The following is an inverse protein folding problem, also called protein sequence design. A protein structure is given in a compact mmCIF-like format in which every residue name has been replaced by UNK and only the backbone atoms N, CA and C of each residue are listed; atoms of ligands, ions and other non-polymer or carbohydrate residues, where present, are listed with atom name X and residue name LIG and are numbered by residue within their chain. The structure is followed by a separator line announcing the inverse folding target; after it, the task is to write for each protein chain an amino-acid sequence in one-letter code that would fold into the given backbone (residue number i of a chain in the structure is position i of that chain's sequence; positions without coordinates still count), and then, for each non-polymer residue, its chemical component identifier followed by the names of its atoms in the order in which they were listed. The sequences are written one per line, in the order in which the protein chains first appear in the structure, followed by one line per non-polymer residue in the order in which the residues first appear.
data_IF_909560265549
#
_entry.id   IF_909560265549
#
_cell.length_a   1.000
_cell.length_b   1.000
_cell.length_c   1.000
_cell.angle_alpha   90.00
_cell.angle_beta   90.00
_cell.angle_gamma   90.00
#
_symmetry.space_group_name_H-M   'P 1'
#
loop_
_entity.id
_entity.type
_entity.pdbx_description
1 polymer ?
#
# COMPACT_ATOMS: atom_id res chain seq x y z
N UNK A 1 -13.98 -26.02 -11.89
CA UNK A 1 -13.54 -25.63 -12.44
C UNK A 1 -14.17 -24.51 -11.58
N UNK A 2 -15.00 -24.45 -10.57
CA UNK A 2 -15.93 -23.32 -9.91
C UNK A 2 -14.77 -22.58 -8.84
N UNK A 3 -13.52 -23.50 -8.09
CA UNK A 3 -13.00 -23.55 -6.97
C UNK A 3 -12.07 -21.97 -6.86
N UNK A 4 -11.50 -22.23 -8.47
CA UNK A 4 -10.65 -20.89 -8.49
C UNK A 4 -11.26 -19.07 -8.84
N UNK A 5 -12.91 -19.35 -9.02
CA UNK A 5 -13.79 -17.79 -9.03
C UNK A 5 -13.87 -17.80 -7.35
N UNK A 6 -14.07 -18.84 -6.80
CA UNK A 6 -14.49 -18.32 -5.42
C UNK A 6 -12.96 -17.84 -4.53
N UNK A 7 -11.79 -18.23 -4.70
CA UNK A 7 -10.79 -17.89 -4.00
C UNK A 7 -10.57 -16.60 -5.09
N UNK A 8 -10.76 -15.67 -6.01
CA UNK A 8 -10.74 -14.82 -6.70
C UNK A 8 -11.33 -14.16 -6.45
N UNK A 9 -12.96 -14.08 -5.82
CA UNK A 9 -13.84 -13.35 -4.93
C UNK A 9 -13.35 -12.92 -3.55
N UNK A 10 -12.79 -13.85 -3.11
CA UNK A 10 -12.46 -13.96 -1.61
C UNK A 10 -10.98 -12.99 -1.67
N UNK A 11 -10.16 -13.26 -2.51
CA UNK A 11 -8.98 -12.53 -2.52
C UNK A 11 -9.51 -10.99 -2.78
N UNK A 12 -10.01 -10.42 -3.43
CA UNK A 12 -10.34 -9.27 -3.84
C UNK A 12 -11.34 -8.97 -2.93
N UNK A 13 -12.25 -9.24 -2.48
CA UNK A 13 -12.67 -8.80 -0.95
C UNK A 13 -12.27 -8.05 -0.10
N UNK A 14 -10.83 -9.05 0.81
CA UNK A 14 -9.80 -8.69 1.29
C UNK A 14 -8.64 -7.92 1.14
N UNK A 15 -8.62 -7.84 -0.25
CA UNK A 15 -7.91 -6.96 -0.51
C UNK A 15 -8.24 -5.05 -0.27
N UNK A 16 -9.74 -5.33 -1.12
CA UNK A 16 -10.99 -3.95 -1.00
C UNK A 16 -10.95 -3.61 0.90
N UNK A 17 -11.04 -4.89 1.36
CA UNK A 17 -11.85 -3.97 3.03
C UNK A 17 -10.29 -3.83 3.88
N UNK A 18 -9.27 -4.55 3.59
CA UNK A 18 -8.29 -4.22 4.14
C UNK A 18 -8.32 -2.32 3.24
N UNK A 19 -8.13 -1.99 2.03
CA UNK A 19 -7.84 -0.78 1.65
C UNK A 19 -8.58 0.03 1.98
N UNK A 20 -10.00 -0.24 2.22
CA UNK A 20 -11.20 0.68 2.93
C UNK A 20 -11.68 0.92 4.44
N UNK A 21 -11.03 -0.28 5.26
CA UNK A 21 -10.51 0.19 6.47
C UNK A 21 -9.30 1.28 6.88
N UNK A 22 -8.17 1.04 5.84
CA UNK A 22 -6.89 1.84 6.29
C UNK A 22 -7.21 3.46 5.99
N UNK A 23 -8.01 3.45 4.68
CA UNK A 23 -8.39 4.74 3.64
C UNK A 23 -9.56 5.09 5.50
N UNK A 24 -10.32 4.71 5.92
CA UNK A 24 -11.35 5.12 6.84
C UNK A 24 -10.20 5.51 8.70
N UNK A 25 -9.69 4.43 8.71
CA UNK A 25 -8.44 4.81 9.89
C UNK A 25 -7.57 6.20 9.67
N UNK A 26 -7.29 6.37 8.28
CA UNK A 26 -6.43 7.75 8.05
C UNK A 26 -7.03 9.02 8.20
N UNK A 27 -8.18 8.77 7.96
CA UNK A 27 -9.33 10.08 8.14
C UNK A 27 -9.54 10.95 9.64
N UNK A 28 -9.06 9.83 10.56
CA UNK A 28 -9.49 10.26 11.95
C UNK A 28 -8.31 10.98 12.88
N UNK A 29 -7.08 11.49 12.00
CA UNK A 29 -6.27 12.26 12.93
C UNK A 29 -5.41 13.24 12.07
N UNK A 30 -6.31 14.33 12.02
CA UNK A 30 -5.24 15.55 12.40
C UNK A 30 -6.25 16.97 11.93
N UNK A 31 -6.90 17.60 12.82
CA UNK A 31 -7.00 19.24 11.90
C UNK A 31 -6.08 20.06 12.15
N UNK A 32 -5.02 20.72 10.94
CA UNK A 32 -4.62 21.64 11.44
C UNK A 32 -2.81 21.37 10.83
N UNK A 33 -3.12 21.31 9.59
CA UNK A 33 -1.60 21.18 8.74
C UNK A 33 -1.89 21.86 7.44
N UNK A 34 -1.14 23.03 7.18
CA UNK A 34 -1.51 24.23 6.39
C UNK A 34 -1.40 23.59 4.80
N UNK A 35 -1.70 23.97 3.59
CA UNK A 35 -2.12 23.77 2.84
C UNK A 35 -0.67 23.97 1.88
N UNK A 36 -0.42 24.10 0.43
CA UNK A 36 0.78 24.47 0.08
C UNK A 36 2.24 23.62 0.34
N UNK A 37 2.51 22.74 0.17
CA UNK A 37 3.56 22.18 -0.91
C UNK A 37 3.22 20.85 -1.38
N UNK A 38 3.40 20.95 -2.83
CA UNK A 38 3.24 19.66 -3.77
C UNK A 38 2.66 18.46 -3.14
N UNK A 39 1.53 18.50 -3.46
CA UNK A 39 0.49 17.12 -3.39
C UNK A 39 1.47 15.75 -3.94
N UNK A 40 2.88 15.55 -3.97
CA UNK A 40 3.48 14.60 -4.80
C UNK A 40 2.78 13.10 -4.14
N UNK A 41 1.98 12.96 -4.89
CA UNK A 41 1.79 11.46 -4.79
C UNK A 41 1.97 10.27 -5.28
N UNK A 42 2.74 9.74 -4.34
CA UNK A 42 3.91 8.96 -4.94
C UNK A 42 2.67 7.27 -5.14
N UNK A 43 3.23 6.16 -5.70
CA UNK A 43 2.57 4.82 -6.10
C UNK A 43 3.16 3.97 -5.03
N UNK A 44 2.13 2.91 -4.35
CA UNK A 44 2.41 2.16 -3.18
C UNK A 44 3.26 1.01 -4.60
N UNK A 45 4.27 -0.10 -4.63
CA UNK A 45 4.98 -0.79 -5.22
C UNK A 45 4.84 -2.05 -5.10
N UNK A 46 4.22 -2.00 -3.96
CA UNK A 46 3.34 -3.64 -2.94
C UNK A 46 2.05 -3.48 -3.71
N UNK A 47 1.18 -2.20 -3.97
CA UNK A 47 -0.24 -2.01 -4.14
C UNK A 47 -0.72 -1.60 -4.55
N UNK A 48 0.02 -0.84 -5.32
CA UNK A 48 -0.59 -0.14 -6.39
C UNK A 48 -1.31 1.51 -6.27
N UNK A 49 -1.30 1.59 -5.41
CA UNK A 49 -2.40 3.20 -4.47
C UNK A 49 -1.24 4.25 -4.49
N UNK A 50 -2.10 5.27 -4.81
CA UNK A 50 -1.74 6.41 -4.81
C UNK A 50 -1.56 7.19 -3.24
N UNK A 51 -0.61 7.40 -2.57
CA UNK A 51 0.04 7.67 -1.12
C UNK A 51 0.45 9.13 -1.27
N UNK A 52 0.33 9.89 -0.38
CA UNK A 52 1.18 11.54 -0.50
C UNK A 52 2.51 11.02 0.31
N UNK A 53 3.40 11.77 -0.87
CA UNK A 53 4.88 11.16 -0.20
C UNK A 53 5.13 11.37 0.82
N UNK A 54 4.94 12.44 1.41
CA UNK A 54 5.52 13.03 3.14
C UNK A 54 4.66 11.88 4.44
N UNK A 55 3.65 10.79 3.53
CA UNK A 55 3.34 10.06 4.07
C UNK A 55 3.96 8.31 3.57
N UNK A 56 4.46 8.62 2.78
CA UNK A 56 4.98 7.33 1.97
C UNK A 56 6.12 7.00 2.48
N UNK A 57 6.22 5.75 2.85
CA UNK A 57 7.46 5.06 3.68
C UNK A 57 8.69 4.63 2.47
N UNK A 58 9.49 5.24 2.13
CA UNK A 58 10.83 4.61 1.18
C UNK A 58 11.73 3.86 1.23
N UNK A 59 11.26 2.82 0.85
CA UNK A 59 12.50 1.62 1.02
C UNK A 59 13.35 0.96 -0.74
N UNK A 60 14.26 0.45 -0.43
CA UNK A 60 14.94 -0.45 -1.83
C UNK A 60 14.69 0.41 -2.90
N UNK A 61 14.23 2.10 -3.01
CA UNK A 61 14.20 2.58 -3.98
C UNK A 61 12.85 3.20 -4.41
N UNK A 62 11.94 2.05 -3.54
CA UNK A 62 10.41 2.53 -4.00
C UNK A 62 9.54 2.90 -3.14
N UNK A 63 8.65 3.34 -3.28
CA UNK A 63 7.58 4.00 -2.13
C UNK A 63 6.49 3.18 -2.25
N UNK A 64 6.10 3.51 -0.33
CA UNK A 64 4.98 2.29 0.10
C UNK A 64 4.63 3.12 0.91
N UNK A 65 2.44 2.46 1.12
CA UNK A 65 1.63 3.40 1.46
C UNK A 65 2.14 3.26 3.24
N UNK A 66 2.61 1.96 3.65
CA UNK A 66 3.18 1.87 4.88
C UNK A 66 4.43 0.49 5.30
N UNK A 67 4.97 0.93 6.52
CA UNK A 67 6.53 -0.25 6.56
C UNK A 67 5.81 -1.68 6.25
N UNK A 68 4.74 -1.95 6.45
CA UNK A 68 4.33 -3.69 6.29
C UNK A 68 4.54 -3.99 4.40
N UNK A 69 4.24 -2.76 3.89
CA UNK A 69 4.47 -3.11 2.51
C UNK A 69 5.61 -3.36 2.09
N UNK A 70 6.32 -2.07 2.89
CA UNK A 70 7.97 -2.04 2.21
C UNK A 70 8.18 -3.50 2.45
N UNK A 71 8.22 -3.79 3.96
CA UNK A 71 8.97 -5.62 4.20
C UNK A 71 7.86 -6.35 3.57
N UNK A 72 7.23 -6.87 2.92
CA UNK A 72 6.54 -7.78 2.56
C UNK A 72 7.00 -7.41 1.21
N UNK A 73 7.37 -6.22 0.32
CA UNK A 73 8.13 -6.31 -0.70
C UNK A 73 9.58 -6.51 -0.94
N UNK A 74 10.01 -6.07 0.58
CA UNK A 74 11.32 -6.86 0.50
C UNK A 74 12.06 -8.16 0.47
N UNK A 75 10.96 -8.91 1.04
CA UNK A 75 10.95 -9.98 1.75
C UNK A 75 10.49 -11.31 0.43
N UNK A 76 9.64 -10.41 -1.16
CA UNK A 76 9.72 -11.13 -2.22
C UNK A 76 10.90 -10.70 -2.89
N UNK A 77 11.46 -9.58 -3.07
CA UNK A 77 12.33 -9.29 -4.13
C UNK A 77 13.90 -9.79 -3.39
N UNK A 78 13.78 -9.73 -1.92
CA UNK A 78 15.16 -10.88 -1.23
C UNK A 78 15.03 -12.29 -1.93
N UNK A 79 14.10 -13.01 -2.21
CA UNK A 79 14.37 -14.34 -2.25
C UNK A 79 14.92 -14.48 -3.92
N UNK A 80 14.55 -13.31 -4.59
CA UNK A 80 14.91 -13.88 -6.31
C UNK A 80 16.46 -13.74 -6.54
N UNK A 81 17.28 -12.78 -5.43
CA UNK A 81 18.97 -12.48 -5.66
C UNK A 81 19.70 -13.32 -5.55
N UNK A 82 19.10 -14.87 -5.65
CA UNK A 82 20.34 -16.06 -4.69
C UNK A 82 19.73 -17.00 -6.23
N UNK A 83 20.46 -16.48 -7.09
CA UNK A 83 20.51 -17.34 -8.40
C UNK A 83 21.98 -17.48 -9.57
#
# INVERSE_FOLDING_TARGET
MSKLLFWIVIILGIVGYVVYKRRARSTARLPGVKPLDTLETVRCAECGVFTAKNKAVKRDGHSFCSWEHAQKWHDRHSSSDHS
#
